data_IF_017051138033
#
_entry.id   IF_017051138033
#
_cell.length_a   1.000
_cell.length_b   1.000
_cell.length_c   1.000
_cell.angle_alpha   90.00
_cell.angle_beta   90.00
_cell.angle_gamma   90.00
#
_symmetry.space_group_name_H-M   'P 1'
#
loop_
_entity.id
_entity.type
_entity.pdbx_description
1 polymer ?
#
# COMPACT_ATOMS: atom_id res chain seq x y z
N UNK A 1 3.24 -10.31 22.18
CA UNK A 1 3.35 -9.27 21.51
C UNK A 1 1.91 -9.47 20.65
N UNK A 2 1.47 -8.15 20.74
CA UNK A 2 0.17 -8.52 19.66
C UNK A 2 0.17 -8.71 18.31
N UNK A 3 -0.73 -9.47 17.74
CA UNK A 3 -0.58 -10.08 16.22
C UNK A 3 -0.19 -9.39 15.06
N UNK A 4 -0.86 -7.68 15.29
CA UNK A 4 -0.42 -6.90 14.29
C UNK A 4 1.18 -6.35 14.56
N UNK A 5 1.58 -6.72 15.70
CA UNK A 5 2.95 -6.26 15.98
C UNK A 5 4.14 -7.31 15.34
N UNK A 6 3.52 -8.73 15.59
CA UNK A 6 3.69 -10.09 15.24
C UNK A 6 4.21 -10.04 13.60
N UNK A 7 3.46 -9.56 12.79
CA UNK A 7 3.00 -9.28 11.82
C UNK A 7 3.90 -8.51 10.75
N UNK A 8 4.19 -7.10 11.54
CA UNK A 8 5.07 -6.01 11.32
C UNK A 8 6.23 -6.17 11.51
N UNK A 9 6.78 -6.94 12.10
CA UNK A 9 8.25 -7.81 12.62
C UNK A 9 8.55 -8.87 11.56
N UNK A 10 7.68 -9.54 11.30
CA UNK A 10 7.79 -10.29 10.23
C UNK A 10 8.13 -9.75 8.85
N UNK A 11 7.82 -8.94 8.42
CA UNK A 11 7.13 -7.95 7.30
C UNK A 11 9.19 -7.11 7.27
N UNK A 12 9.25 -6.38 8.27
CA UNK A 12 10.83 -5.92 8.85
C UNK A 12 11.90 -7.25 8.52
N UNK A 13 11.25 -8.03 8.82
CA UNK A 13 12.63 -9.18 8.36
C UNK A 13 12.77 -9.74 7.03
N UNK A 14 11.39 -9.59 6.17
CA UNK A 14 11.54 -9.83 4.80
C UNK A 14 12.22 -9.17 4.16
N UNK A 15 12.15 -7.77 4.21
CA UNK A 15 12.56 -6.71 4.02
C UNK A 15 14.21 -6.79 3.88
N UNK A 16 14.35 -7.30 4.69
CA UNK A 16 15.94 -7.35 5.60
C UNK A 16 16.36 -8.61 4.87
N UNK A 17 15.65 -9.33 4.42
CA UNK A 17 16.23 -10.89 3.83
C UNK A 17 16.28 -10.72 2.69
N UNK A 18 15.55 -9.50 1.71
CA UNK A 18 15.08 -9.37 0.59
C UNK A 18 16.15 -8.20 -0.11
N UNK A 19 17.10 -7.78 1.14
CA UNK A 19 18.07 -6.75 1.00
C UNK A 19 16.95 -5.53 0.29
N UNK A 20 16.23 -4.87 0.45
CA UNK A 20 15.39 -4.07 -0.08
C UNK A 20 15.44 -3.14 0.80
N UNK A 21 15.03 -1.55 0.15
CA UNK A 21 14.76 -0.49 1.03
C UNK A 21 13.41 -0.07 1.90
N UNK A 22 12.37 -1.09 1.36
CA UNK A 22 10.96 -0.39 2.16
C UNK A 22 10.12 -1.29 1.11
N UNK A 23 8.68 -1.09 1.42
CA UNK A 23 7.60 -1.80 0.85
C UNK A 23 6.90 -0.62 -0.30
N UNK A 24 6.80 -1.57 -1.49
CA UNK A 24 5.47 -1.05 -2.26
C UNK A 24 4.24 -1.50 -2.36
N UNK A 25 3.13 -1.28 -1.98
CA UNK A 25 1.86 -1.72 -1.72
C UNK A 25 0.55 -0.93 -2.58
N UNK A 26 0.19 -1.65 -3.44
CA UNK A 26 -0.90 -1.31 -3.94
C UNK A 26 -1.91 -1.18 -3.16
N UNK A 27 -2.60 0.34 -3.10
CA UNK A 27 -3.69 0.75 -2.37
C UNK A 27 -5.44 1.35 -3.41
N UNK A 28 -6.28 0.02 -3.13
CA UNK A 28 -7.03 0.30 -3.88
C UNK A 28 -8.51 1.04 -2.84
N UNK A 29 -8.76 1.27 -1.68
CA UNK A 29 -9.50 1.75 -0.73
C UNK A 29 -10.16 0.85 -0.04
N UNK A 30 -9.89 -0.67 -0.60
CA UNK A 30 -10.17 -1.84 0.74
C UNK A 30 -9.54 -1.79 1.48
N UNK A 31 -10.55 -2.70 2.60
CA UNK A 31 -9.57 -3.05 3.88
C UNK A 31 -8.55 -3.94 3.94
N UNK A 32 -8.14 -4.70 3.17
CA UNK A 32 -7.25 -5.61 3.44
C UNK A 32 -6.14 -4.57 2.55
N UNK A 33 -6.04 -4.12 1.51
CA UNK A 33 -4.75 -3.08 1.16
C UNK A 33 -4.50 -1.75 2.44
N UNK A 34 -5.54 -1.58 3.39
CA UNK A 34 -5.21 -0.39 4.11
C UNK A 34 -4.80 -1.33 5.49
N UNK A 35 -4.97 -2.63 5.50
CA UNK A 35 -4.70 -3.15 6.70
C UNK A 35 -2.93 -3.54 6.10
N UNK A 36 -2.50 -4.11 5.37
CA UNK A 36 -1.39 -4.08 4.43
C UNK A 36 -0.39 -2.59 4.54
N UNK A 37 -1.39 -1.71 4.14
CA UNK A 37 -0.35 -0.49 4.30
C UNK A 37 0.15 -0.04 5.67
N UNK A 38 -0.75 -0.15 6.62
CA UNK A 38 -0.51 0.09 8.12
C UNK A 38 0.11 -0.72 8.73
N UNK A 39 0.09 -2.00 8.61
CA UNK A 39 1.25 -3.13 9.18
C UNK A 39 2.84 -2.44 8.35
N UNK A 40 3.01 -2.18 6.97
CA UNK A 40 3.90 -1.90 6.04
C UNK A 40 4.54 -0.63 6.85
N UNK A 41 3.34 0.70 7.34
CA UNK A 41 4.22 1.50 7.63
C UNK A 41 4.80 1.83 9.28
N UNK A 42 4.17 0.42 10.06
CA UNK A 42 4.88 0.27 11.31
C UNK A 42 6.14 -0.75 11.32
N UNK A 43 6.08 -0.99 9.95
CA UNK A 43 7.47 -1.76 9.52
C UNK A 43 8.68 -1.38 9.65
N UNK A 44 8.15 -0.46 8.29
CA UNK A 44 9.16 0.10 7.27
C UNK A 44 9.56 2.07 7.98
N UNK A 45 8.22 2.42 8.54
CA UNK A 45 8.37 4.02 8.53
C UNK A 45 8.34 4.41 7.52
N UNK A 46 8.75 5.76 7.01
CA UNK A 46 8.40 6.50 5.91
C UNK A 46 9.08 5.33 4.51
N UNK A 47 9.45 4.12 4.49
CA UNK A 47 9.79 3.30 3.23
C UNK A 47 8.93 2.88 2.49
N UNK A 48 7.87 3.43 2.98
CA UNK A 48 6.37 2.79 2.06
C UNK A 48 6.16 3.39 0.98
N UNK A 49 5.81 3.04 -0.36
CA UNK A 49 5.20 3.81 -1.47
C UNK A 49 4.09 3.09 -2.19
N UNK A 50 2.96 3.57 -1.51
CA UNK A 50 1.61 3.40 -1.79
C UNK A 50 1.27 3.62 -3.36
N UNK A 51 1.03 2.73 -4.50
CA UNK A 51 0.44 2.88 -5.98
C UNK A 51 -0.74 2.86 -5.51
N UNK A 52 -1.63 4.03 -6.65
CA UNK A 52 -2.60 3.92 -6.19
C UNK A 52 -3.46 3.69 -8.06
N UNK A 53 -4.27 2.28 -8.47
CA UNK A 53 -4.12 2.14 -9.75
C UNK A 53 -5.93 2.05 -10.22
N UNK A 54 -6.37 2.91 -10.53
CA UNK A 54 -7.55 2.74 -10.76
C UNK A 54 -7.66 2.35 -12.45
N UNK A 55 -8.81 1.31 -12.60
CA UNK A 55 -8.55 0.75 -14.36
C UNK A 55 -10.71 0.46 -14.17
N UNK A 56 -10.83 1.63 -14.70
CA UNK A 56 -12.42 1.81 -14.71
C UNK A 56 -13.31 1.91 -13.36
N UNK A 57 -12.85 1.60 -12.47
CA UNK A 57 -12.73 2.05 -11.31
C UNK A 57 -13.82 2.66 -10.42
N UNK A 58 -14.59 2.62 -9.17
CA UNK A 58 -15.70 3.49 -8.86
C UNK A 58 -14.81 4.48 -8.19
N UNK A 59 -15.03 6.05 -8.21
CA UNK A 59 -14.47 7.24 -7.79
C UNK A 59 -14.44 7.15 -5.94
N UNK A 60 -15.31 6.27 -5.63
CA UNK A 60 -15.09 6.21 -4.46
C UNK A 60 -14.17 5.33 -3.98
N UNK A 61 -13.33 4.66 -4.66
CA UNK A 61 -11.81 3.54 -4.32
C UNK A 61 -10.91 4.77 -4.04
N UNK A 62 -10.83 5.26 -5.29
CA UNK A 62 -9.74 6.44 -5.23
C UNK A 62 -9.61 7.01 -4.27
N UNK A 63 -11.09 7.82 -3.78
CA UNK A 63 -10.77 8.50 -2.17
C UNK A 63 -10.54 8.05 -1.37
N UNK A 64 -11.00 6.76 -1.09
CA UNK A 64 -10.97 6.00 0.07
C UNK A 64 -9.10 5.48 0.50
N UNK A 65 -8.63 5.02 -1.08
CA UNK A 65 -7.58 4.74 -1.35
C UNK A 65 -6.26 6.08 -0.41
N UNK A 66 -7.08 7.11 -1.22
CA UNK A 66 -5.71 8.40 -0.52
C UNK A 66 -6.55 9.11 0.54
N UNK A 67 -7.24 8.69 1.47
CA UNK A 67 -7.64 8.62 2.78
C UNK A 67 -6.70 7.94 3.11
N UNK A 68 -7.04 6.80 3.17
CA UNK A 68 -5.86 5.85 4.18
C UNK A 68 -4.34 6.33 3.47
N UNK A 69 -3.77 6.80 3.01
CA UNK A 69 -2.43 7.02 2.02
C UNK A 69 -2.19 8.33 3.08
N UNK A 70 -3.05 9.39 2.85
CA UNK A 70 -2.95 10.79 3.90
C UNK A 70 -2.72 10.23 5.44
N UNK A 71 -4.18 9.44 6.23
CA UNK A 71 -3.83 9.10 7.65
C UNK A 71 -2.60 8.39 8.05
N UNK A 72 -2.15 7.39 6.77
CA UNK A 72 -0.95 6.59 7.55
C UNK A 72 0.33 7.35 6.98
N UNK A 73 0.16 8.72 6.70
CA UNK A 73 1.33 9.38 6.01
C UNK A 73 1.72 8.83 4.91
N UNK A 74 1.19 8.09 4.37
CA UNK A 74 2.60 7.55 3.38
C UNK A 74 2.28 7.91 1.80
N UNK A 75 3.72 8.07 1.11
CA UNK A 75 3.81 8.65 -0.21
C UNK A 75 2.93 8.05 -1.31
N UNK A 76 2.19 8.32 -1.75
CA UNK A 76 1.07 7.67 -2.89
C UNK A 76 1.40 7.70 -3.97
N UNK A 77 1.67 7.47 -5.18
CA UNK A 77 1.85 7.85 -6.27
C UNK A 77 0.60 6.99 -7.34
N UNK A 78 -0.10 7.65 -8.13
CA UNK A 78 -1.28 7.24 -9.02
C UNK A 78 -0.81 6.54 -10.36
N UNK A 79 -1.12 5.72 -10.57
CA UNK A 79 -0.87 5.18 -12.06
C UNK A 79 -2.20 4.85 -12.63
N UNK A 80 -2.73 5.06 -13.37
CA UNK A 80 -4.24 4.94 -14.65
C UNK A 80 -4.14 3.62 -15.30
N UNK A 81 -4.80 2.99 -15.10
CA UNK A 81 -4.33 1.30 -16.28
C UNK A 81 -5.57 1.50 -17.25
N UNK A 82 -6.56 2.44 -17.62
CA UNK A 82 -7.53 1.82 -18.29
C UNK A 82 -7.20 2.03 -19.72
N UNK A 83 -6.07 2.66 -20.15
CA UNK A 83 -5.43 2.37 -21.79
C UNK A 83 -4.52 1.29 -22.07
N UNK A 84 -4.25 1.00 -20.71
CA UNK A 84 -3.14 -0.31 -20.87
C UNK A 84 -4.25 -1.59 -20.68
N UNK A 85 -5.38 -1.78 -19.93
CA UNK A 85 -6.28 -2.75 -20.19
C UNK A 85 -7.08 -2.73 -21.20
N UNK A 86 -7.32 -1.61 -21.92
CA UNK A 86 -8.06 -1.76 -23.01
C UNK A 86 -7.15 -2.25 -24.41
N UNK A 87 -5.89 -2.48 -24.10
CA UNK A 87 -4.87 -2.67 -25.72
C UNK A 87 -4.37 -4.18 -25.59
N UNK A 88 -5.15 -5.21 -24.21
CA UNK A 88 -4.95 -6.58 -24.56
C UNK A 88 -6.32 -7.49 -24.43
#
# INVERSE_FOLDING_TARGET
MQLAGRISEWIRQKVKEAGAEGVVVGISGGVDSSVVASLAKKAVGEKVLGVIMPCQSEPLDEKYARLVAEKLKIKAERVVLDSLYHRF
#
